data_IF_869118091830
#
_entry.id   IF_869118091830
#
_cell.length_a   1.000
_cell.length_b   1.000
_cell.length_c   1.000
_cell.angle_alpha   90.00
_cell.angle_beta   90.00
_cell.angle_gamma   90.00
#
_symmetry.space_group_name_H-M   'P 1'
#
loop_
_entity.id
_entity.type
_entity.pdbx_description
1 polymer ?
#
# COMPACT_ATOMS: atom_id res chain seq x y z
N UNK A 1 -28.04 8.04 1.94
CA UNK A 1 -27.94 6.79 0.75
C UNK A 1 -26.37 6.02 1.76
N UNK A 2 -26.99 4.97 1.92
CA UNK A 2 -25.51 3.73 2.00
C UNK A 2 -25.33 2.82 0.93
N UNK A 3 -23.47 2.95 0.97
CA UNK A 3 -22.92 2.54 0.47
C UNK A 3 -21.62 2.29 0.93
N UNK A 4 -21.43 1.07 0.07
CA UNK A 4 -20.34 -0.25 0.79
C UNK A 4 -18.63 -0.33 0.75
N UNK A 5 -18.28 -0.56 0.94
CA UNK A 5 -16.77 -0.88 0.75
C UNK A 5 -16.46 -2.01 -0.52
N UNK A 6 -14.85 -1.86 -0.97
CA UNK A 6 -14.58 -2.56 -1.97
C UNK A 6 -13.15 -3.57 -1.19
N UNK A 7 -13.22 -5.07 -1.30
CA UNK A 7 -12.07 -6.05 -0.56
C UNK A 7 -11.82 -6.79 -1.91
N UNK A 8 -10.35 -6.82 -2.13
CA UNK A 8 -10.28 -7.55 -4.00
C UNK A 8 -10.01 -9.23 -2.72
N UNK A 9 -11.15 -9.97 -3.19
CA UNK A 9 -10.59 -11.41 -2.66
C UNK A 9 -10.39 -12.06 -4.26
N UNK A 10 -9.60 -12.65 -4.32
CA UNK A 10 -9.77 -13.74 -5.52
C UNK A 10 -10.21 -14.63 -5.37
N UNK A 11 -11.43 -14.98 -5.69
CA UNK A 11 -11.75 -16.30 -5.92
C UNK A 11 -12.26 -16.35 -7.99
N UNK A 12 -11.62 -17.77 -8.42
CA UNK A 12 -11.82 -17.95 -9.11
C UNK A 12 -12.72 -17.48 -10.00
N UNK A 13 -12.79 -16.58 -10.91
CA UNK A 13 -13.44 -16.41 -12.35
C UNK A 13 -14.29 -15.05 -12.27
N UNK A 14 -13.77 -13.95 -11.90
CA UNK A 14 -14.52 -12.96 -12.26
C UNK A 14 -13.32 -11.90 -11.62
N UNK A 15 -13.18 -10.84 -11.67
CA UNK A 15 -11.96 -9.53 -11.66
C UNK A 15 -13.51 -8.57 -11.49
N UNK A 16 -13.84 -8.33 -10.54
CA UNK A 16 -14.81 -7.21 -9.77
C UNK A 16 -13.58 -6.19 -9.83
N UNK A 17 -13.76 -4.68 -10.55
CA UNK A 17 -12.90 -3.81 -10.63
C UNK A 17 -13.91 -2.60 -9.98
N UNK A 18 -13.82 -2.70 -8.57
CA UNK A 18 -14.79 -1.43 -7.93
C UNK A 18 -13.81 -0.04 -7.31
N UNK A 19 -14.14 0.78 -8.85
CA UNK A 19 -12.90 2.45 -8.32
C UNK A 19 -13.42 2.98 -7.02
N UNK A 20 -12.88 3.49 -6.12
CA UNK A 20 -13.12 4.17 -5.46
C UNK A 20 -12.96 5.82 -5.40
N UNK A 21 -13.59 5.95 -5.87
CA UNK A 21 -13.82 7.90 -6.23
C UNK A 21 -13.81 8.66 -4.60
N UNK A 22 -13.63 8.60 -3.83
CA UNK A 22 -12.95 9.46 -2.45
C UNK A 22 -12.15 8.43 -1.47
N UNK A 23 -11.28 8.71 -1.36
CA UNK A 23 -9.99 7.91 -1.02
C UNK A 23 -9.22 8.64 0.42
N UNK A 24 -9.25 8.86 1.25
CA UNK A 24 -8.22 9.85 1.87
C UNK A 24 -6.90 9.24 1.41
N UNK A 25 -5.87 10.52 1.13
CA UNK A 25 -4.52 10.06 0.82
C UNK A 25 -3.81 9.40 1.92
N UNK A 26 -4.54 9.30 3.16
CA UNK A 26 -3.89 8.63 4.31
C UNK A 26 -4.40 7.16 4.42
N UNK A 27 -5.52 6.63 3.51
CA UNK A 27 -6.03 5.72 3.67
C UNK A 27 -5.02 4.31 3.07
N UNK A 28 -4.71 3.16 4.16
CA UNK A 28 -3.80 2.44 3.71
C UNK A 28 -5.06 1.25 3.41
N UNK A 29 -4.93 0.41 2.62
CA UNK A 29 -5.61 -0.63 1.68
C UNK A 29 -5.08 -2.09 1.87
N UNK A 30 -5.19 -2.89 3.01
CA UNK A 30 -4.64 -4.43 2.97
C UNK A 30 -5.12 -4.99 1.80
N UNK A 31 -3.80 -5.59 1.67
CA UNK A 31 -3.36 -6.53 0.10
C UNK A 31 -2.78 -8.14 1.04
N UNK A 32 -3.54 -9.11 0.46
CA UNK A 32 -3.12 -10.14 0.47
C UNK A 32 -2.37 -10.44 -0.61
N UNK A 33 -2.31 -10.21 -1.95
CA UNK A 33 -1.69 -10.55 -3.28
C UNK A 33 -0.20 -9.68 -2.72
N UNK A 34 -0.26 -8.45 -2.44
CA UNK A 34 0.76 -7.41 -2.29
C UNK A 34 2.13 -8.57 -1.83
N UNK A 35 3.42 -8.53 -2.49
CA UNK A 35 4.33 -9.14 -1.82
C UNK A 35 5.39 -8.01 -1.26
N UNK A 36 5.02 -6.70 -0.59
CA UNK A 36 5.66 -5.79 -0.20
C UNK A 36 4.86 -4.10 -0.09
N UNK A 37 5.07 -3.60 1.05
CA UNK A 37 4.06 -2.41 1.17
C UNK A 37 4.56 -1.57 0.72
N UNK A 38 3.33 -0.78 -0.34
CA UNK A 38 3.99 0.37 -0.88
C UNK A 38 2.76 2.05 -0.80
N UNK A 39 3.27 3.01 -1.05
CA UNK A 39 2.49 3.88 -1.17
C UNK A 39 3.15 4.79 -2.58
N UNK A 40 1.97 5.24 -2.85
CA UNK A 40 1.80 7.14 -3.93
C UNK A 40 2.30 7.97 -3.32
N UNK A 41 2.48 8.05 -2.31
CA UNK A 41 2.28 9.34 -1.10
C UNK A 41 3.36 9.38 -0.77
N UNK A 42 5.15 9.90 -1.27
CA UNK A 42 5.67 10.36 -1.14
C UNK A 42 6.01 10.64 0.47
N UNK A 43 5.14 11.88 0.55
CA UNK A 43 5.33 12.59 2.09
C UNK A 43 4.84 12.07 3.48
N UNK A 44 4.43 10.83 3.07
CA UNK A 44 4.42 10.12 4.19
C UNK A 44 5.67 9.41 4.51
N UNK A 45 6.94 9.23 3.76
CA UNK A 45 8.03 8.71 3.71
C UNK A 45 9.54 9.96 4.28
N UNK A 46 9.08 9.55 5.80
CA UNK A 46 10.43 10.77 6.01
C UNK A 46 11.73 10.93 6.04
N UNK A 47 12.45 10.22 5.66
CA UNK A 47 13.89 9.89 4.82
C UNK A 47 13.89 9.85 3.64
N UNK A 48 13.13 9.23 2.63
CA UNK A 48 13.36 8.99 0.75
C UNK A 48 14.35 8.82 0.89
N UNK A 49 14.51 7.19 0.62
CA UNK A 49 15.94 6.61 0.01
C UNK A 49 15.33 6.80 -1.67
N UNK A 50 15.78 7.53 -2.52
CA UNK A 50 15.82 7.16 -3.65
C UNK A 50 16.20 5.84 -4.58
N UNK A 51 15.68 5.30 -5.40
CA UNK A 51 16.61 4.19 -6.00
C UNK A 51 16.98 5.70 -7.24
N UNK A 52 18.33 4.69 -7.86
CA UNK A 52 18.57 4.64 -9.27
C UNK A 52 17.49 5.03 -10.37
N UNK A 53 17.50 5.62 -11.16
CA UNK A 53 16.49 5.62 -12.21
C UNK A 53 16.32 4.44 -13.12
N UNK A 54 15.45 3.78 -13.32
CA UNK A 54 14.91 2.76 -14.06
C UNK A 54 15.72 1.53 -13.09
N UNK A 55 16.04 1.28 -12.05
CA UNK A 55 16.63 0.07 -11.44
C UNK A 55 15.51 -0.65 -10.75
N UNK A 56 14.58 -0.42 -10.38
CA UNK A 56 13.57 -1.22 -10.03
C UNK A 56 12.25 -1.05 -10.21
N UNK A 57 11.72 -2.27 -10.49
CA UNK A 57 10.20 -2.51 -10.89
C UNK A 57 9.39 -3.53 -9.93
N UNK A 58 8.21 -3.42 -9.87
CA UNK A 58 7.31 -4.22 -9.47
C UNK A 58 6.33 -4.55 -10.65
N UNK A 59 5.86 -5.92 -10.37
CA UNK A 59 4.99 -6.57 -11.38
C UNK A 59 3.61 -6.36 -10.82
N UNK A 60 2.16 -5.67 -11.90
CA UNK A 60 1.11 -5.98 -11.49
C UNK A 60 0.15 -6.98 -11.96
N UNK A 61 -1.19 -7.35 -11.84
CA UNK A 61 -1.88 -8.07 -12.21
C UNK A 61 -1.65 -7.69 -13.94
N UNK A 62 -1.78 -9.09 -14.20
CA UNK A 62 -1.92 -8.46 -16.07
C UNK A 62 -0.19 -8.32 -16.97
N UNK A 63 0.64 -8.17 -15.91
CA UNK A 63 2.43 -7.99 -16.07
C UNK A 63 2.40 -6.14 -16.18
N UNK A 64 1.69 -5.67 -16.52
CA UNK A 64 2.48 -4.28 -16.37
C UNK A 64 3.17 -3.75 -15.32
N UNK A 65 4.57 -3.21 -15.78
CA UNK A 65 5.54 -3.07 -14.63
C UNK A 65 4.84 -1.75 -14.39
N UNK A 66 5.73 -1.49 -13.15
CA UNK A 66 5.53 -0.36 -12.77
C UNK A 66 6.72 0.20 -11.40
N UNK A 67 7.56 1.08 -12.26
CA UNK A 67 8.80 1.82 -11.50
C UNK A 67 8.55 1.53 -9.77
N UNK A 68 9.77 1.95 -9.35
CA UNK A 68 9.75 1.88 -8.18
C UNK A 68 10.81 2.46 -7.49
N UNK A 69 10.57 4.17 -7.07
CA UNK A 69 11.34 4.94 -7.18
C UNK A 69 12.59 5.19 -5.88
N UNK A 70 12.07 4.58 -5.22
CA UNK A 70 12.91 4.50 -3.85
C UNK A 70 12.17 3.71 -2.39
N UNK A 71 12.77 3.64 -1.21
CA UNK A 71 11.85 3.00 -0.24
C UNK A 71 12.32 3.35 1.26
N UNK A 72 11.20 3.69 2.07
CA UNK A 72 11.37 3.96 3.52
C UNK A 72 10.45 3.39 4.56
N UNK A 73 10.97 3.67 5.42
CA UNK A 73 9.42 3.53 6.34
C UNK A 73 8.53 4.74 6.34
N UNK A 74 7.15 3.79 6.87
CA UNK A 74 5.92 4.86 7.31
C UNK A 74 5.80 5.02 8.84
N UNK A 75 5.69 5.90 9.52
CA UNK A 75 5.73 6.29 10.85
C UNK A 75 3.72 6.56 10.72
N UNK A 76 3.15 5.74 11.38
CA UNK A 76 1.77 6.02 11.13
C UNK A 76 1.12 6.19 13.02
N UNK A 77 -0.06 6.92 13.04
CA UNK A 77 -0.44 6.88 14.79
C UNK A 77 -2.20 6.39 13.73
N UNK A 78 -2.50 5.46 14.56
CA UNK A 78 -3.57 4.59 14.25
C UNK A 78 -4.30 4.50 15.91
N UNK A 79 -5.77 4.43 15.72
CA UNK A 79 -6.21 4.06 16.72
C UNK A 79 -7.15 2.52 16.79
N UNK A 80 -7.16 1.71 18.26
CA UNK A 80 -8.02 0.83 18.00
C UNK A 80 -8.46 0.69 19.29
N UNK A 81 -9.90 0.36 19.22
CA UNK A 81 -11.08 0.99 20.54
C UNK A 81 -10.42 2.07 21.56
N UNK A 82 -10.17 3.33 20.55
CA UNK A 82 -9.66 4.57 20.82
C UNK A 82 -8.70 4.63 22.34
N UNK A 83 -7.55 3.70 21.71
CA UNK A 83 -6.19 3.70 21.84
C UNK A 83 -5.55 3.95 21.20
N UNK A 84 -4.67 4.90 20.76
CA UNK A 84 -3.64 5.51 20.40
C UNK A 84 -2.58 4.95 20.26
N UNK A 85 -1.89 4.08 19.25
CA UNK A 85 -0.63 3.63 19.16
C UNK A 85 0.27 4.02 17.93
N UNK A 86 1.09 4.02 17.90
CA UNK A 86 2.23 4.51 17.16
C UNK A 86 2.58 3.53 16.41
N UNK A 87 2.93 3.38 15.31
CA UNK A 87 3.21 2.19 14.93
C UNK A 87 4.09 2.52 13.21
N UNK A 88 5.24 2.07 13.35
CA UNK A 88 6.01 1.68 11.93
C UNK A 88 6.05 0.45 10.86
N UNK A 89 5.09 1.18 9.46
CA UNK A 89 5.99 0.32 8.52
C UNK A 89 6.92 0.06 8.12
N UNK A 90 7.73 -1.52 8.14
CA UNK A 90 9.05 -0.89 7.54
C UNK A 90 8.78 -0.97 5.79
N UNK A 91 9.98 -0.49 5.26
CA UNK A 91 10.25 -0.97 4.08
C UNK A 91 8.97 -0.78 3.10
N UNK A 92 8.88 0.29 3.20
CA UNK A 92 7.39 0.76 2.27
C UNK A 92 7.86 0.99 1.01
N UNK A 93 7.44 0.55 -0.33
CA UNK A 93 7.64 1.13 -1.83
C UNK A 93 7.26 2.20 -2.07
N UNK A 94 8.00 3.29 -2.93
CA UNK A 94 7.45 4.32 -3.40
C UNK A 94 7.26 4.02 -4.59
N UNK A 95 5.71 4.14 -5.04
CA UNK A 95 5.28 3.39 -6.67
C UNK A 95 4.43 4.93 -6.81
N UNK A 96 4.42 5.36 -7.32
CA UNK A 96 4.05 6.85 -8.10
C UNK A 96 2.56 6.75 -8.79
N UNK A 97 2.65 5.74 -9.50
CA UNK A 97 1.61 5.34 -10.41
C UNK A 97 0.70 4.01 -9.82
N UNK A 98 0.98 3.88 -9.20
CA UNK A 98 -0.24 2.97 -8.30
C UNK A 98 -1.30 3.54 -7.87
N UNK A 99 -1.55 4.30 -7.11
CA UNK A 99 -2.81 5.37 -6.84
C UNK A 99 -3.10 5.22 -5.90
N UNK A 100 -2.50 4.68 -4.85
CA UNK A 100 -2.78 3.51 -3.46
C UNK A 100 -1.98 3.40 -2.66
N UNK A 101 -2.06 3.12 -1.58
CA UNK A 101 -0.91 3.00 -0.25
C UNK A 101 -1.81 1.47 0.12
N UNK A 102 -0.69 0.38 -0.03
CA UNK A 102 -1.08 -1.30 0.02
C UNK A 102 -0.16 -1.64 1.69
N UNK A 103 -0.95 -2.22 2.13
CA UNK A 103 -0.49 -2.80 3.52
C UNK A 103 -0.31 -4.51 3.16
N UNK A 104 0.76 -5.34 2.65
CA UNK A 104 1.14 -6.16 2.13
C UNK A 104 0.50 -6.95 3.64
N UNK A 105 -0.40 -8.05 3.91
CA UNK A 105 -0.70 -8.62 4.79
C UNK A 105 0.29 -10.03 5.08
N UNK A 106 0.50 -10.72 3.77
CA UNK A 106 1.45 -11.71 3.76
C UNK A 106 3.23 -11.67 4.33
N UNK A 107 3.59 -10.35 4.12
CA UNK A 107 4.68 -9.63 4.46
C UNK A 107 5.28 -9.23 5.52
N UNK A 108 3.93 -9.59 6.64
CA UNK A 108 4.19 -8.33 7.92
C UNK A 108 4.52 -9.59 9.15
N UNK A 109 5.48 -9.72 9.63
CA UNK A 109 5.94 -9.95 11.20
C UNK A 109 5.26 -9.34 11.98
N UNK A 110 4.51 -9.68 13.13
CA UNK A 110 3.58 -9.24 14.48
C UNK A 110 5.02 -9.69 15.39
N UNK A 111 5.86 -8.53 15.37
CA UNK A 111 6.96 -8.92 17.08
C UNK A 111 5.87 -8.30 17.61
N UNK A 112 5.69 -9.06 19.17
CA UNK A 112 4.85 -8.75 20.08
C UNK A 112 5.59 -8.47 21.82
#
# INVERSE_FOLDING_TARGET
>A
MKYRTVILRTLKQYTVVTVIKNRSRTDIFRDFGASSHMTDQQWMLRNFTPFETDSSWINGIGRPQTAVLGKENIHIVTSVNDVSKKCTISDVLYTPSIGINLFAIGFFIAEG
#
